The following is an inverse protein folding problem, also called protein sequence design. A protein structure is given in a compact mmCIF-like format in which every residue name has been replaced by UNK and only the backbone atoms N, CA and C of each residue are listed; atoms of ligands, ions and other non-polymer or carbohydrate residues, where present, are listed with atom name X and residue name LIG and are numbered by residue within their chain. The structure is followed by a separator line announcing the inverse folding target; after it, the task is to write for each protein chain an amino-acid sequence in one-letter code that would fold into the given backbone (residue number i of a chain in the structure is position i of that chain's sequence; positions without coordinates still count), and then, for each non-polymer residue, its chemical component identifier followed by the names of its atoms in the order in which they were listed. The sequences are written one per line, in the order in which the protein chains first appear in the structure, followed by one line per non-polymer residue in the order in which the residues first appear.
data_IF_421321364957
#
_entry.id   IF_421321364957
#
_cell.length_a   1.000
_cell.length_b   1.000
_cell.length_c   1.000
_cell.angle_alpha   90.00
_cell.angle_beta   90.00
_cell.angle_gamma   90.00
#
_symmetry.space_group_name_H-M   'P 1'
#
loop_
_entity.id
_entity.type
_entity.pdbx_description
1 polymer ?
#
# COMPACT_ATOMS: atom_id res chain seq x y z
N UNK A 1 -33.46 -4.34 -6.10
CA UNK A 1 -32.89 -4.12 -7.43
C UNK A 1 -31.82 -4.90 -7.16
N UNK A 2 -31.22 -5.19 -8.39
CA UNK A 2 -30.20 -6.22 -8.33
C UNK A 2 -28.92 -5.45 -9.10
N UNK A 3 -28.47 -4.16 -8.15
CA UNK A 3 -27.04 -3.41 -8.39
C UNK A 3 -26.19 -4.30 -7.72
N UNK A 4 -24.87 -3.69 -8.38
CA UNK A 4 -23.79 -4.34 -7.21
C UNK A 4 -22.66 -3.63 -8.11
N UNK A 5 -22.11 -2.57 -7.10
CA UNK A 5 -20.97 -1.94 -6.78
C UNK A 5 -19.46 -2.09 -6.61
N UNK A 6 -18.25 -2.31 -7.22
CA UNK A 6 -16.77 -2.73 -7.68
C UNK A 6 -16.33 -1.64 -7.06
N UNK A 7 -16.47 -1.58 -5.07
CA UNK A 7 -15.54 -0.81 -4.35
C UNK A 7 -14.12 -0.51 -4.87
N UNK A 8 -13.35 -1.16 -4.90
CA UNK A 8 -12.01 -1.29 -4.46
C UNK A 8 -11.37 -2.32 -5.10
N UNK A 9 -9.99 -2.76 -6.23
CA UNK A 9 -9.76 -4.03 -6.71
C UNK A 9 -8.45 -3.70 -5.63
N UNK A 10 -8.10 -4.83 -4.73
CA UNK A 10 -6.40 -4.99 -4.00
C UNK A 10 -6.10 -6.45 -4.62
N UNK A 11 -4.77 -5.70 -5.02
CA UNK A 11 -4.16 -7.01 -4.99
C UNK A 11 -2.95 -7.76 -3.68
N UNK A 12 -2.26 -8.74 -3.89
CA UNK A 12 -1.51 -9.72 -2.50
C UNK A 12 0.05 -9.33 -3.67
N UNK A 13 0.99 -8.21 -2.87
CA UNK A 13 2.27 -8.83 -3.16
C UNK A 13 2.89 -10.29 -3.40
N UNK A 14 1.98 -10.69 -2.44
CA UNK A 14 3.06 -12.09 -1.88
C UNK A 14 2.45 -13.21 -2.72
N UNK A 15 2.99 -14.39 -3.50
CA UNK A 15 2.29 -15.16 -4.21
C UNK A 15 1.00 -16.33 -3.31
N UNK A 16 0.62 -16.86 -4.17
CA UNK A 16 -0.97 -17.86 -3.14
C UNK A 16 0.05 -18.97 -2.02
N UNK A 17 -0.80 -19.13 -1.10
CA UNK A 17 0.37 -20.26 -0.08
C UNK A 17 0.21 -19.07 0.83
N UNK A 18 0.39 -18.22 0.87
CA UNK A 18 0.20 -16.99 2.10
C UNK A 18 -1.15 -16.15 2.21
N UNK A 19 -1.26 -16.38 3.91
CA UNK A 19 -2.99 -15.65 4.09
C UNK A 19 -2.57 -13.78 3.88
N UNK A 20 -3.98 -13.73 3.16
CA UNK A 20 -4.15 -12.38 2.69
C UNK A 20 -3.91 -11.34 3.90
N UNK A 21 -4.03 -11.59 4.74
CA UNK A 21 -3.80 -11.07 6.49
C UNK A 21 -2.69 -10.80 6.50
N UNK A 22 -1.21 -11.29 6.39
CA UNK A 22 0.10 -11.56 6.18
C UNK A 22 0.89 -11.33 4.67
N UNK A 23 -0.24 -10.89 4.03
CA UNK A 23 0.34 -10.54 2.40
C UNK A 23 0.26 -8.89 2.70
N UNK A 24 1.76 -8.25 2.02
CA UNK A 24 1.44 -6.82 1.53
C UNK A 24 0.24 -6.43 0.53
N UNK A 25 0.04 -6.00 0.56
CA UNK A 25 -1.16 -5.89 -0.30
C UNK A 25 -0.98 -4.07 -0.81
N UNK A 26 -1.86 -4.13 -2.32
CA UNK A 26 -1.81 -2.87 -2.83
C UNK A 26 -2.82 -2.74 -3.60
N UNK A 27 -3.31 -1.51 -3.34
CA UNK A 27 -4.33 -0.74 -4.05
C UNK A 27 -4.68 0.32 -5.02
N UNK A 28 -5.13 0.38 -6.12
CA UNK A 28 -5.70 -0.24 -6.90
C UNK A 28 -4.56 -1.54 -7.24
N UNK A 29 -5.07 -2.50 -8.04
CA UNK A 29 -4.13 -3.70 -8.31
C UNK A 29 -3.23 -3.10 -9.39
N UNK A 30 -2.15 -3.26 -9.59
CA UNK A 30 -1.03 -2.78 -10.74
C UNK A 30 -0.79 -3.98 -11.80
N UNK A 31 -0.65 -5.22 -11.35
CA UNK A 31 -0.39 -5.83 -12.45
C UNK A 31 -1.50 -6.85 -13.68
N UNK A 32 -2.43 -6.46 -13.00
CA UNK A 32 -3.74 -7.12 -13.67
C UNK A 32 -4.03 -6.07 -14.68
N UNK A 33 -4.13 -6.95 -16.03
CA UNK A 33 -4.53 -6.37 -17.32
C UNK A 33 -6.22 -6.05 -17.27
N UNK A 34 -6.91 -4.73 -17.91
CA UNK A 34 -7.83 -4.18 -17.99
C UNK A 34 -8.82 -5.30 -18.35
N UNK A 35 -8.20 -6.20 -19.19
CA UNK A 35 -9.73 -7.27 -19.77
C UNK A 35 -9.55 -7.91 -18.63
N UNK A 36 -8.51 -8.46 -18.04
CA UNK A 36 -9.00 -9.85 -16.83
C UNK A 36 -9.62 -9.32 -15.77
N UNK A 37 -9.48 -7.49 -15.20
CA UNK A 37 -9.88 -7.11 -14.48
C UNK A 37 -11.19 -6.96 -14.22
N UNK A 38 -11.67 -6.50 -16.23
CA UNK A 38 -12.98 -6.94 -16.37
C UNK A 38 -13.75 -8.27 -16.57
N UNK A 39 -13.05 -9.67 -16.80
CA UNK A 39 -13.68 -10.96 -16.53
C UNK A 39 -13.84 -11.03 -14.68
N UNK A 40 -13.09 -10.33 -13.76
CA UNK A 40 -12.85 -10.43 -12.55
C UNK A 40 -14.50 -9.91 -11.73
N UNK A 41 -14.25 -9.11 -12.42
CA UNK A 41 -15.48 -7.84 -12.31
C UNK A 41 -16.93 -8.85 -12.52
N UNK A 42 -16.88 -9.39 -13.80
CA UNK A 42 -17.95 -10.13 -14.40
C UNK A 42 -18.37 -11.15 -14.05
N UNK A 43 -17.61 -11.54 -12.74
CA UNK A 43 -17.31 -13.07 -12.08
C UNK A 43 -18.04 -13.12 -10.69
N UNK A 44 -17.37 -11.51 -10.14
CA UNK A 44 -17.84 -11.61 -8.85
C UNK A 44 -18.72 -10.83 -8.98
N UNK A 45 -19.63 -9.98 -9.72
CA UNK A 45 -21.12 -9.84 -10.10
C UNK A 45 -22.13 -11.25 -10.23
N UNK A 46 -21.60 -11.62 -10.97
CA UNK A 46 -22.43 -13.15 -11.14
C UNK A 46 -22.67 -13.80 -9.73
N UNK A 47 -21.02 -13.89 -9.42
CA UNK A 47 -21.24 -14.62 -7.87
C UNK A 47 -22.08 -14.24 -6.51
N UNK A 48 -22.33 -12.69 -6.88
CA UNK A 48 -22.71 -11.90 -5.95
C UNK A 48 -24.41 -12.90 -6.14
N UNK A 49 -24.89 -12.50 -7.61
CA UNK A 49 -26.53 -12.95 -7.83
C UNK A 49 -26.67 -14.18 -7.68
N UNK A 50 -25.73 -14.71 -8.01
CA UNK A 50 -26.05 -16.24 -7.25
C UNK A 50 -26.12 -16.52 -5.70
N UNK A 51 -26.20 -16.00 -4.89
CA UNK A 51 -26.30 -15.96 -3.28
C UNK A 51 -27.72 -15.86 -3.16
N UNK A 52 -28.26 -14.95 -4.11
CA UNK A 52 -30.14 -14.69 -3.77
C UNK A 52 -30.14 -13.82 -3.16
N UNK A 53 -31.13 -13.90 -2.11
CA UNK A 53 -31.21 -12.38 -1.25
C UNK A 53 -30.33 -11.65 -0.03
N UNK A 54 -29.10 -11.38 -0.88
CA UNK A 54 -28.10 -11.02 -0.40
C UNK A 54 -28.06 -9.33 -0.23
N UNK A 55 -28.13 -8.69 0.74
CA UNK A 55 -27.97 -6.91 0.47
C UNK A 55 -26.89 -6.76 1.72
N UNK A 56 -25.85 -5.96 1.42
CA UNK A 56 -24.41 -5.36 1.68
C UNK A 56 -23.09 -5.76 1.14
N UNK A 57 -22.23 -5.77 2.41
CA UNK A 57 -21.16 -5.31 1.14
C UNK A 57 -20.09 -6.82 1.16
N UNK A 58 -19.44 -7.01 0.72
CA UNK A 58 -19.14 -8.52 0.29
C UNK A 58 -17.73 -8.52 0.12
N UNK A 59 -16.14 -9.21 0.18
CA UNK A 59 -15.47 -9.42 -0.17
C UNK A 59 -15.19 -11.33 -1.45
N UNK A 60 -15.01 -10.72 -2.71
CA UNK A 60 -14.41 -11.89 -3.60
C UNK A 60 -12.81 -11.69 -3.17
N UNK A 61 -11.87 -13.13 -3.41
CA UNK A 61 -11.23 -13.37 -3.63
C UNK A 61 -10.90 -14.22 -5.14
N UNK A 62 -9.80 -13.94 -5.63
CA UNK A 62 -9.66 -14.55 -6.84
C UNK A 62 -8.00 -14.87 -6.66
N UNK A 63 -7.46 -15.84 -7.33
CA UNK A 63 -5.92 -16.12 -8.30
C UNK A 63 -6.64 -15.87 -9.52
N UNK A 64 -5.14 -15.44 -9.91
CA UNK A 64 -5.01 -15.12 -11.73
C UNK A 64 -3.38 -15.95 -11.83
N UNK A 65 -3.49 -16.49 -12.92
CA UNK A 65 -2.13 -17.29 -13.17
C UNK A 65 -1.13 -16.57 -13.90
N UNK A 66 0.08 -16.47 -13.26
CA UNK A 66 0.65 -15.52 -14.06
C UNK A 66 1.28 -15.95 -15.67
N UNK A 67 0.61 -16.59 -16.48
CA UNK A 67 0.61 -17.05 -17.53
C UNK A 67 -0.07 -16.39 -18.78
N UNK A 68 0.21 -16.32 -19.65
CA UNK A 68 -0.75 -15.71 -21.07
C UNK A 68 -1.71 -15.83 -21.59
N UNK A 69 -2.09 -16.82 -20.22
CA UNK A 69 -3.54 -16.96 -20.03
C UNK A 69 -4.35 -16.47 -19.30
N UNK A 70 -3.81 -16.13 -18.20
CA UNK A 70 -4.65 -15.48 -17.10
C UNK A 70 -5.84 -16.02 -16.82
N UNK A 71 -5.48 -16.94 -16.39
CA UNK A 71 -6.59 -18.58 -15.90
C UNK A 71 -7.22 -17.49 -14.35
N UNK A 72 -8.57 -16.96 -14.17
CA UNK A 72 -8.61 -16.97 -13.24
C UNK A 72 -9.67 -17.83 -12.21
N UNK A 73 -9.20 -18.15 -10.93
CA UNK A 73 -9.81 -19.03 -10.31
C UNK A 73 -10.51 -18.52 -8.41
N UNK A 74 -12.03 -18.45 -8.50
CA UNK A 74 -12.32 -17.80 -7.71
C UNK A 74 -12.35 -18.30 -6.16
N UNK A 75 -11.46 -18.08 -5.23
CA UNK A 75 -10.56 -19.02 -4.37
C UNK A 75 -12.09 -18.54 -2.91
N UNK A 76 -12.39 -17.23 -2.63
CA UNK A 76 -13.28 -17.65 -1.90
C UNK A 76 -14.53 -16.22 -1.86
N UNK A 77 -15.87 -16.41 -1.26
CA UNK A 77 -16.96 -15.84 -1.00
C UNK A 77 -17.17 -15.35 -0.10
N UNK A 78 -16.85 -13.94 0.69
CA UNK A 78 -17.13 -13.52 1.68
C UNK A 78 -18.72 -12.34 2.29
N UNK A 79 -19.31 -13.02 1.73
CA UNK A 79 -20.85 -11.83 2.20
C UNK A 79 -20.73 -11.34 3.35
N UNK A 80 -20.06 -10.66 3.88
CA UNK A 80 -19.99 -9.98 4.84
C UNK A 80 -19.17 -8.63 4.91
N UNK A 81 -19.01 -7.76 5.65
CA UNK A 81 -17.99 -6.70 5.93
C UNK A 81 -16.73 -7.34 6.39
N UNK A 82 -15.83 -7.04 5.82
CA UNK A 82 -14.45 -7.91 6.37
C UNK A 82 -13.48 -6.91 6.50
N UNK A 83 -11.93 -7.38 7.10
CA UNK A 83 -11.27 -6.23 7.56
C UNK A 83 -10.52 -6.05 5.84
N UNK A 84 -10.69 -6.51 4.90
CA UNK A 84 -10.31 -5.84 3.27
C UNK A 84 -11.04 -4.86 3.09
N UNK A 85 -12.31 -5.00 3.46
CA UNK A 85 -13.49 -3.72 3.32
C UNK A 85 -13.16 -2.61 4.07
N UNK A 86 -12.62 -2.66 5.51
CA UNK A 86 -11.97 -1.68 6.21
C UNK A 86 -10.88 -1.44 5.33
N UNK A 87 -10.01 -1.83 4.65
CA UNK A 87 -8.85 -1.44 4.01
C UNK A 87 -9.66 -0.71 2.51
N UNK A 88 -10.31 -1.28 2.08
CA UNK A 88 -10.79 -0.75 0.61
C UNK A 88 -11.53 0.61 1.18
N UNK A 89 -12.22 0.45 2.38
CA UNK A 89 -12.79 1.95 2.84
C UNK A 89 -11.58 3.27 3.03
N UNK A 90 -10.69 2.68 3.27
CA UNK A 90 -9.98 3.15 4.03
C UNK A 90 -8.89 4.09 2.78
N UNK A 91 -8.55 3.10 2.02
CA UNK A 91 -7.88 3.51 0.12
C UNK A 91 -9.05 4.20 -0.07
N UNK A 92 -10.04 4.14 -0.34
CA UNK A 92 -10.63 4.90 -1.63
C UNK A 92 -11.79 6.05 -0.72
N UNK A 93 -11.80 5.80 0.45
CA UNK A 93 -12.91 7.32 1.13
C UNK A 93 -14.22 6.42 1.35
N UNK A 94 -14.43 5.55 0.31
CA UNK A 94 -16.01 5.33 0.17
C UNK A 94 -16.62 4.46 1.41
N UNK A 95 -17.46 5.15 2.40
CA UNK A 95 -17.76 4.27 3.68
C UNK A 95 -18.75 3.35 3.41
N UNK A 96 -18.29 1.80 2.90
CA UNK A 96 -18.39 0.67 2.59
C UNK A 96 -19.31 0.37 4.02
N UNK A 97 -18.97 0.51 5.18
CA UNK A 97 -20.21 -0.61 6.34
C UNK A 97 -20.79 0.31 6.97
N UNK A 98 -21.24 1.70 6.71
CA UNK A 98 -21.94 2.72 6.66
C UNK A 98 -23.42 2.37 5.41
N UNK A 99 -23.18 2.30 4.26
CA UNK A 99 -23.71 1.67 2.97
C UNK A 99 -24.23 0.42 3.32
N UNK A 100 -23.52 -0.26 3.69
CA UNK A 100 -23.75 -1.93 3.91
C UNK A 100 -24.68 -2.27 4.77
N UNK A 101 -24.72 -1.14 6.48
CA UNK A 101 -25.45 -1.20 7.36
C UNK A 101 -27.45 -0.78 6.63
N UNK A 102 -27.20 0.54 6.11
CA UNK A 102 -28.49 0.86 4.94
C UNK A 102 -28.78 -0.27 4.52
N UNK A 103 -28.30 -0.67 3.17
CA UNK A 103 -28.39 -1.84 2.36
C UNK A 103 -29.42 -2.84 3.06
N UNK A 104 -28.98 -3.19 4.49
CA UNK A 104 -29.50 -4.69 5.54
C UNK A 104 -30.82 -4.33 6.32
N UNK A 105 -31.09 -2.56 5.99
CA UNK A 105 -32.30 -2.32 6.45
C UNK A 105 -33.66 -1.84 5.58
N UNK A 106 -32.84 -2.31 4.44
CA UNK A 106 -34.11 -2.11 3.10
C UNK A 106 -33.64 -0.75 2.08
N UNK A 107 -32.70 -0.31 2.20
CA UNK A 107 -32.62 0.66 1.03
C UNK A 107 -31.45 0.26 -0.25
N UNK A 108 -32.13 1.09 -1.28
CA UNK A 108 -31.20 0.73 -2.09
C UNK A 108 -29.78 1.53 -2.44
N UNK A 109 -29.05 1.27 -3.30
CA UNK A 109 -27.50 1.81 -3.72
C UNK A 109 -28.04 2.73 -4.34
N UNK A 110 -29.04 2.86 -5.32
CA UNK A 110 -29.78 4.23 -5.89
C UNK A 110 -30.46 5.11 -5.32
N UNK A 111 -30.95 4.86 -3.88
CA UNK A 111 -31.49 5.75 -3.52
C UNK A 111 -30.57 6.71 -2.46
N UNK A 112 -29.16 6.01 -2.11
CA UNK A 112 -28.24 5.98 -1.57
C UNK A 112 -27.00 7.26 -2.24
N UNK A 113 -26.37 8.18 -1.05
CA UNK A 113 -25.85 9.16 -1.55
C UNK A 113 -24.30 8.64 -1.05
N UNK A 114 -23.56 9.28 -2.13
CA UNK A 114 -21.93 8.83 -1.59
C UNK A 114 -21.64 9.57 -0.73
N UNK A 115 -21.38 9.97 0.75
CA UNK A 115 -21.16 10.55 1.81
C UNK A 115 -19.73 11.56 1.46
N UNK A 116 -18.72 11.19 0.66
CA UNK A 116 -17.58 11.92 -0.14
C UNK A 116 -17.88 13.31 -0.54
N UNK A 117 -18.58 12.83 -1.70
CA UNK A 117 -18.87 13.89 -2.51
C UNK A 117 -20.03 14.46 -2.18
N UNK A 118 -21.16 13.78 -1.95
CA UNK A 118 -22.54 14.93 -1.33
C UNK A 118 -22.99 15.24 -2.24
N UNK A 119 -22.80 14.85 -4.15
CA UNK A 119 -23.66 14.93 -5.03
C UNK A 119 -23.72 13.89 -5.59
N UNK A 120 -22.69 12.93 -5.52
CA UNK A 120 -22.82 11.49 -6.58
C UNK A 120 -24.19 10.69 -6.02
N UNK A 121 -24.38 9.88 -6.13
CA UNK A 121 -24.85 8.36 -5.97
C UNK A 121 -23.65 7.57 -5.21
N UNK A 122 -23.98 6.43 -4.42
CA UNK A 122 -23.66 5.37 -3.85
C UNK A 122 -23.09 4.40 -5.22
N UNK A 123 -23.99 4.35 -6.16
CA UNK A 123 -23.68 3.50 -6.94
C UNK A 123 -22.12 3.79 -8.11
N UNK A 124 -21.75 4.99 -7.84
CA UNK A 124 -20.28 5.62 -8.55
C UNK A 124 -19.10 4.50 -7.92
N UNK A 125 -18.70 3.68 -8.83
CA UNK A 125 -17.36 3.33 -8.31
C UNK A 125 -16.21 3.90 -8.06
N UNK A 126 -15.41 3.80 -6.71
CA UNK A 126 -14.42 4.72 -6.90
C UNK A 126 -13.29 4.41 -8.04
N UNK A 127 -12.76 5.35 -8.10
CA UNK A 127 -11.44 5.70 -8.66
C UNK A 127 -10.26 6.93 -8.59
N UNK A 128 -9.44 5.77 -7.84
CA UNK A 128 -7.98 6.35 -7.29
C UNK A 128 -7.08 7.19 -8.23
N UNK A 129 -6.54 8.13 -8.07
CA UNK A 129 -5.01 8.43 -8.71
C UNK A 129 -4.37 8.43 -7.94
N UNK A 130 -4.29 7.87 -6.96
CA UNK A 130 -2.61 7.10 -5.83
C UNK A 130 -2.63 5.87 -5.81
N UNK A 131 -1.58 5.87 -4.94
CA UNK A 131 -1.73 4.10 -4.77
C UNK A 131 -1.69 3.66 -3.08
N UNK A 132 -2.00 2.91 -2.71
CA UNK A 132 -2.35 2.24 -1.12
C UNK A 132 -1.70 1.22 -1.04
N UNK A 133 -0.64 1.31 -0.11
CA UNK A 133 0.60 0.26 0.41
C UNK A 133 0.03 0.06 1.70
N UNK A 134 -0.47 -1.63 2.01
CA UNK A 134 -0.84 -1.89 3.51
C UNK A 134 0.69 -3.28 3.46
N UNK A 135 1.24 -2.67 5.01
CA UNK A 135 1.79 -3.81 5.30
C UNK A 135 1.40 -4.43 6.43
N UNK A 136 1.49 -5.72 7.01
CA UNK A 136 1.10 -6.36 8.22
C UNK A 136 2.44 -6.43 9.41
N UNK A 137 1.78 -5.89 10.08
CA UNK A 137 2.88 -6.06 12.04
C UNK A 137 2.53 -7.39 12.57
N UNK A 138 3.57 -7.56 12.94
CA UNK A 138 3.95 -9.12 13.97
C UNK A 138 4.53 -8.64 15.12
N UNK A 139 4.73 -9.38 15.88
CA UNK A 139 5.04 -9.32 17.34
C UNK A 139 5.58 -10.72 17.89
N UNK A 140 6.74 -10.83 16.59
CA UNK A 140 7.70 -12.42 17.19
C UNK A 140 8.57 -12.33 18.20
N UNK A 141 8.59 -10.92 18.11
CA UNK A 141 10.33 -10.70 18.80
C UNK A 141 9.17 -10.89 20.86
N UNK A 142 8.01 -10.93 20.70
CA UNK A 142 7.24 -10.86 22.36
C UNK A 142 6.81 -12.87 22.38
N UNK A 143 7.31 -14.03 21.58
CA UNK A 143 6.66 -15.04 21.59
C UNK A 143 8.13 -16.03 21.02
N UNK A 144 8.83 -16.16 22.13
CA UNK A 144 10.11 -16.63 21.40
C UNK A 144 9.87 -18.13 21.73
N UNK A 145 9.78 -18.29 20.36
CA UNK A 145 10.06 -20.15 19.52
C UNK A 145 9.19 -20.39 18.89
N UNK A 146 8.10 -19.51 18.37
CA UNK A 146 7.15 -19.50 17.06
C UNK A 146 7.59 -19.49 16.37
N UNK A 147 7.07 -20.51 15.11
CA UNK A 147 7.11 -20.17 13.73
C UNK A 147 7.23 -19.28 12.89
N UNK A 148 7.82 -18.68 11.93
CA UNK A 148 7.84 -17.27 11.71
C UNK A 148 7.89 -17.50 10.61
N UNK A 149 7.60 -18.49 9.79
CA UNK A 149 7.10 -18.57 8.74
C UNK A 149 5.82 -18.35 8.46
N UNK A 150 5.41 -17.65 6.98
CA UNK A 150 4.55 -17.00 6.73
C UNK A 150 3.52 -18.64 5.91
N UNK A 151 2.21 -18.51 6.13
CA UNK A 151 1.58 -19.43 5.03
C UNK A 151 0.05 -19.17 5.30
N UNK A 152 -0.72 -20.44 5.11
CA UNK A 152 -2.30 -20.25 5.16
C UNK A 152 -2.80 -19.87 6.72
N UNK A 153 -2.19 -20.35 7.80
CA UNK A 153 -2.73 -18.95 8.57
C UNK A 153 -2.15 -17.70 9.11
N UNK A 154 -2.52 -16.75 9.43
CA UNK A 154 -2.93 -15.68 9.72
C UNK A 154 -2.02 -15.25 11.25
N UNK A 155 -0.85 -14.62 11.10
CA UNK A 155 0.01 -14.97 12.04
C UNK A 155 0.47 -13.18 12.53
N UNK A 156 -0.71 -12.11 12.10
CA UNK A 156 -0.09 -10.54 12.20
C UNK A 156 -1.24 -10.24 13.03
N UNK A 157 -0.91 -9.61 13.83
CA UNK A 157 -1.33 -8.57 14.98
C UNK A 157 -1.87 -7.66 14.80
N UNK A 158 -1.39 -6.86 13.80
CA UNK A 158 -1.60 -5.31 13.05
C UNK A 158 -0.96 -4.89 11.78
N UNK A 159 -1.74 -4.10 11.36
CA UNK A 159 -1.20 -3.37 10.07
C UNK A 159 -0.91 -1.91 10.07
N UNK A 160 -0.05 -1.45 8.97
CA UNK A 160 0.27 0.03 8.74
C UNK A 160 -1.06 -0.21 7.36
N UNK A 161 -0.85 1.28 6.60
CA UNK A 161 -1.65 1.55 5.58
C UNK A 161 -1.07 2.80 5.32
N UNK A 162 -0.27 3.30 4.18
CA UNK A 162 0.26 4.65 3.54
C UNK A 162 -0.47 4.65 2.39
N UNK A 163 0.01 6.04 1.85
CA UNK A 163 -0.97 6.46 0.81
C UNK A 163 0.70 7.38 -0.16
N UNK A 164 0.62 7.12 -1.30
CA UNK A 164 1.53 7.70 -2.02
C UNK A 164 1.01 8.04 -3.23
N UNK A 165 1.86 9.03 -4.08
CA UNK A 165 1.44 8.84 -5.54
C UNK A 165 1.94 7.78 -6.59
N UNK A 166 3.04 7.09 -6.07
CA UNK A 166 3.49 5.87 -6.64
C UNK A 166 3.61 5.41 -5.41
N UNK A 167 3.55 3.40 -5.88
CA UNK A 167 3.85 2.50 -5.63
C UNK A 167 5.04 2.74 -4.39
N UNK A 168 6.29 3.02 -4.95
CA UNK A 168 7.60 3.04 -4.10
C UNK A 168 7.15 3.75 -2.90
N UNK A 169 6.57 4.89 -3.30
CA UNK A 169 6.74 6.19 -2.28
C UNK A 169 5.47 5.98 -1.41
N UNK A 170 4.64 4.86 -1.62
CA UNK A 170 3.35 3.97 -0.58
C UNK A 170 4.49 3.28 0.31
N UNK A 171 4.97 2.14 -0.54
CA UNK A 171 5.68 1.19 0.02
C UNK A 171 7.02 2.12 1.36
N UNK A 172 7.54 2.78 1.02
CA UNK A 172 8.73 3.45 1.53
C UNK A 172 8.23 4.00 2.99
N UNK A 173 6.88 4.61 2.73
CA UNK A 173 6.16 5.26 3.79
C UNK A 173 5.33 4.07 5.07
N UNK A 174 5.29 2.99 4.27
CA UNK A 174 4.39 2.20 4.94
C UNK A 174 5.14 1.04 5.83
N UNK A 175 6.61 1.16 5.31
CA UNK A 175 7.68 0.59 5.83
C UNK A 175 8.73 1.70 7.22
N UNK A 176 8.54 3.13 7.28
CA UNK A 176 8.20 3.91 8.22
C UNK A 176 6.96 3.53 8.84
N UNK A 177 6.11 3.40 8.36
CA UNK A 177 5.13 3.47 9.98
C UNK A 177 4.94 1.97 10.45
N UNK A 178 6.01 1.09 10.13
CA UNK A 178 6.14 -0.13 10.99
C UNK A 178 6.11 -0.27 12.27
N UNK A 179 6.56 0.97 12.68
CA UNK A 179 7.64 1.47 14.15
C UNK A 179 8.36 0.03 14.45
N UNK A 180 9.26 -0.28 13.27
CA UNK A 180 10.48 -1.42 13.62
C UNK A 180 11.82 -0.77 13.35
N UNK A 181 11.84 0.31 13.79
CA UNK A 181 12.84 1.04 13.85
C UNK A 181 13.53 1.47 12.35
N UNK A 182 12.83 0.76 11.44
CA UNK A 182 13.27 1.21 10.22
C UNK A 182 13.29 2.72 9.56
N UNK A 183 13.68 3.43 9.19
CA UNK A 183 13.77 4.65 8.29
C UNK A 183 13.15 4.48 6.83
N UNK A 184 12.70 3.65 6.23
CA UNK A 184 12.03 2.96 4.86
C UNK A 184 12.16 1.72 4.71
N UNK A 185 11.99 1.12 3.22
CA UNK A 185 12.84 0.09 2.70
C UNK A 185 14.53 -0.02 2.56
N UNK A 186 15.35 0.08 3.41
CA UNK A 186 16.56 0.22 3.45
C UNK A 186 17.01 1.36 4.06
N UNK A 187 18.26 1.66 3.01
CA UNK A 187 18.74 2.92 2.97
C UNK A 187 19.39 3.34 4.68
N UNK A 188 19.31 2.48 5.55
CA UNK A 188 19.93 2.82 7.37
C UNK A 188 20.43 1.87 8.11
N UNK A 189 21.05 1.60 7.33
CA UNK A 189 22.42 0.85 8.33
C UNK A 189 22.32 -0.67 9.00
N UNK A 190 21.16 -1.35 8.69
CA UNK A 190 20.53 -2.50 9.22
C UNK A 190 20.51 -3.08 7.90
N UNK A 191 20.90 -3.62 6.72
CA UNK A 191 21.03 -4.47 5.99
C UNK A 191 21.78 -5.87 6.09
N UNK A 192 21.22 -6.73 5.84
CA UNK A 192 21.18 -7.70 5.72
C UNK A 192 23.00 -8.34 4.55
N UNK A 193 23.69 -9.12 5.18
CA UNK A 193 25.13 -8.90 4.75
C UNK A 193 25.50 -10.54 4.55
N UNK A 194 24.69 -11.43 4.70
CA UNK A 194 25.16 -12.71 4.95
C UNK A 194 24.48 -12.95 3.91
N UNK A 195 24.95 -14.00 2.30
CA UNK A 195 24.27 -14.19 0.83
C UNK A 195 23.44 -15.47 1.07
N UNK A 196 24.11 -16.28 1.98
CA UNK A 196 23.52 -17.42 2.20
C UNK A 196 22.09 -17.59 2.76
N UNK A 197 22.12 -16.94 4.38
CA UNK A 197 20.60 -16.32 5.09
C UNK A 197 20.13 -15.40 4.78
N UNK A 198 20.42 -14.57 3.58
CA UNK A 198 19.31 -14.15 2.74
C UNK A 198 18.45 -15.16 1.71
N UNK A 199 19.12 -15.68 0.96
CA UNK A 199 18.97 -17.17 -0.23
C UNK A 199 17.85 -17.63 0.83
N UNK A 200 18.39 -18.22 1.60
CA UNK A 200 17.78 -18.99 2.53
C UNK A 200 16.01 -18.49 2.92
N UNK A 201 16.32 -17.37 3.45
CA UNK A 201 15.04 -16.42 3.83
C UNK A 201 14.08 -16.00 2.24
N UNK A 202 14.45 -15.87 1.13
CA UNK A 202 13.62 -15.68 0.40
C UNK A 202 13.12 -17.25 0.09
N UNK A 203 13.41 -18.28 0.00
CA UNK A 203 13.26 -19.14 -0.22
C UNK A 203 11.74 -19.80 0.65
N UNK A 204 11.85 -19.22 2.28
CA UNK A 204 10.72 -19.77 2.94
C UNK A 204 10.32 -18.44 3.43
N UNK A 205 9.01 -17.78 3.21
CA UNK A 205 8.44 -16.53 3.14
C UNK A 205 8.57 -16.65 4.59
N UNK A 206 8.77 -15.06 4.75
CA UNK A 206 9.04 -14.54 6.41
C UNK A 206 8.59 -13.33 6.74
N UNK A 207 8.25 -12.79 8.04
CA UNK A 207 7.75 -11.69 7.87
C UNK A 207 8.73 -10.68 7.75
N UNK A 208 10.70 -10.85 7.70
CA UNK A 208 11.48 -9.81 7.06
C UNK A 208 11.64 -9.73 5.75
N UNK A 209 11.17 -10.77 4.56
CA UNK A 209 11.14 -10.94 3.38
C UNK A 209 11.56 -10.04 2.71
N UNK A 210 10.51 -8.99 2.81
CA UNK A 210 10.69 -7.56 1.80
C UNK A 210 11.82 -6.34 2.28
N UNK A 211 12.45 -6.52 2.93
CA UNK A 211 13.61 -6.10 3.62
C UNK A 211 14.61 -7.29 3.02
N UNK A 212 14.67 -8.38 2.98
CA UNK A 212 15.84 -9.46 2.88
C UNK A 212 15.57 -9.68 0.90
N UNK A 213 14.64 -9.03 0.21
CA UNK A 213 14.34 -8.79 -1.03
C UNK A 213 15.29 -7.41 -1.25
N UNK A 214 14.93 -6.55 -1.01
CA UNK A 214 15.98 -5.58 -1.02
C UNK A 214 17.71 -5.21 -0.61
N UNK A 215 18.04 -6.52 0.57
CA UNK A 215 19.01 -6.95 0.73
C UNK A 215 19.97 -7.80 -0.35
N UNK A 216 18.86 -8.54 -0.82
CA UNK A 216 19.36 -10.20 -1.83
C UNK A 216 19.88 -8.68 -3.46
N UNK A 217 18.72 -7.73 -3.73
CA UNK A 217 19.29 -6.65 -4.71
C UNK A 217 20.48 -5.83 -4.33
N UNK A 218 21.16 -5.27 -3.38
CA UNK A 218 21.82 -4.72 -2.19
C UNK A 218 22.83 -5.69 -2.74
N UNK A 219 23.12 -7.10 -2.46
CA UNK A 219 24.33 -7.89 -2.84
C UNK A 219 24.47 -8.33 -4.18
N UNK A 220 24.04 -7.89 -5.44
CA UNK A 220 23.94 -8.37 -6.51
C UNK A 220 23.11 -9.75 -6.82
N UNK A 221 22.57 -10.05 -6.34
CA UNK A 221 21.72 -11.17 -6.60
C UNK A 221 20.72 -11.09 -7.82
N UNK A 222 20.73 -12.33 -8.67
CA UNK A 222 20.31 -11.44 -10.18
C UNK A 222 19.27 -11.59 -9.66
N UNK A 223 18.12 -10.70 -10.95
CA UNK A 223 16.74 -10.46 -10.87
C UNK A 223 15.49 -11.70 -10.71
N UNK A 224 16.43 -12.75 -11.84
CA UNK A 224 15.55 -13.92 -12.05
C UNK A 224 15.65 -14.98 -11.03
N UNK A 225 16.95 -15.00 -9.88
CA UNK A 225 16.96 -15.75 -9.05
C UNK A 225 15.53 -15.14 -7.64
N UNK A 226 15.89 -14.02 -7.12
CA UNK A 226 15.08 -13.40 -6.45
C UNK A 226 13.51 -13.88 -7.18
N UNK A 227 12.94 -13.81 -8.20
CA UNK A 227 11.91 -13.89 -8.64
C UNK A 227 11.58 -15.50 -8.33
N UNK A 228 12.58 -16.68 -9.10
CA UNK A 228 12.16 -17.57 -8.77
C UNK A 228 11.90 -18.09 -7.20
N UNK A 229 13.30 -17.75 -6.65
CA UNK A 229 12.72 -18.54 -5.06
C UNK A 229 11.69 -17.84 -4.67
N UNK A 230 11.00 -16.28 -4.74
CA UNK A 230 10.22 -15.66 -4.34
C UNK A 230 8.81 -15.63 -5.10
N UNK A 231 8.43 -16.31 -5.91
CA UNK A 231 7.56 -16.15 -6.81
C UNK A 231 6.39 -15.07 -6.73
N UNK A 232 6.90 -13.67 -6.33
CA UNK A 232 6.88 -12.55 -6.64
C UNK A 232 6.59 -11.89 -8.09
N UNK A 233 5.03 -11.54 -8.42
CA UNK A 233 5.32 -10.72 -9.57
C UNK A 233 6.47 -9.63 -9.66
N UNK A 234 7.15 -9.88 -11.06
CA UNK A 234 8.54 -9.24 -11.87
C UNK A 234 8.22 -7.41 -11.80
N UNK A 235 7.24 -7.00 -11.33
CA UNK A 235 6.89 -5.57 -11.92
C UNK A 235 7.17 -4.88 -10.29
N UNK A 236 6.55 -5.68 -8.84
CA UNK A 236 6.82 -5.21 -7.79
C UNK A 236 8.20 -5.26 -7.50
N UNK A 237 9.20 -6.38 -7.62
CA UNK A 237 10.43 -6.49 -7.87
C UNK A 237 11.23 -5.39 -8.53
N UNK A 238 11.10 -5.18 -9.68
CA UNK A 238 11.13 -4.51 -10.55
C UNK A 238 11.21 -2.87 -9.88
N UNK A 239 9.60 -2.67 -9.01
CA UNK A 239 9.90 -1.57 -8.39
C UNK A 239 10.96 -1.15 -7.12
N UNK A 240 11.21 -2.69 -6.71
CA UNK A 240 12.36 -2.47 -5.50
C UNK A 240 13.89 -2.02 -6.07
N UNK A 241 14.02 -2.87 -7.20
CA UNK A 241 14.90 -2.46 -7.83
C UNK A 241 15.16 -1.03 -8.31
N UNK A 242 14.79 -0.38 -8.96
CA UNK A 242 14.19 0.69 -9.23
C UNK A 242 15.11 1.56 -8.16
N UNK A 243 14.16 1.20 -6.71
CA UNK A 243 14.56 2.23 -5.86
C UNK A 243 16.16 2.20 -5.42
N UNK A 244 16.89 1.13 -5.63
CA UNK A 244 18.20 0.93 -5.24
C UNK A 244 18.99 1.74 -6.64
N UNK A 245 18.47 1.65 -7.36
CA UNK A 245 19.31 2.44 -8.98
C UNK A 245 19.28 3.67 -8.53
N UNK A 246 18.18 4.36 -7.77
CA UNK A 246 17.93 5.61 -6.91
C UNK A 246 18.95 6.04 -5.98
N UNK A 247 19.49 5.27 -5.06
CA UNK A 247 20.24 5.09 -3.72
C UNK A 247 21.93 5.13 -4.66
N UNK A 248 22.14 4.32 -5.92
CA UNK A 248 23.26 4.33 -6.32
C UNK A 248 23.47 5.54 -6.80
N UNK A 249 22.57 6.57 -7.69
CA UNK A 249 22.50 7.69 -8.15
C UNK A 249 23.47 9.05 -6.95
N UNK A 250 22.01 9.11 -5.68
CA UNK A 250 22.48 9.71 -4.84
C UNK A 250 23.64 9.60 -4.23
N UNK A 251 24.65 7.95 -4.27
CA UNK A 251 25.66 8.12 -3.56
C UNK A 251 26.83 8.50 -4.10
N UNK A 252 26.54 9.19 -5.62
CA UNK A 252 27.58 9.52 -6.35
C UNK A 252 28.35 11.00 -5.78
N UNK A 253 27.28 11.22 -4.79
CA UNK A 253 27.21 12.79 -4.86
C UNK A 253 27.58 13.04 -3.44
N UNK A 254 28.10 14.46 -2.83
CA UNK A 254 28.10 14.96 -1.54
C UNK A 254 26.69 15.69 -1.32
N UNK A 255 25.97 16.30 -0.48
CA UNK A 255 24.84 16.89 0.16
C UNK A 255 24.88 18.37 -0.59
N UNK A 256 26.20 19.16 -0.84
CA UNK A 256 26.28 20.41 -1.25
C UNK A 256 26.02 20.31 -3.11
N UNK A 257 26.41 19.02 -3.99
CA UNK A 257 26.77 18.68 -5.06
C UNK A 257 25.39 18.31 -5.31
N UNK A 258 24.50 17.29 -4.53
CA UNK A 258 23.38 17.23 -5.26
C UNK A 258 22.73 17.35 -5.92
N UNK A 259 21.77 17.34 -7.09
CA UNK A 259 21.12 18.02 -7.57
C UNK A 259 19.61 18.38 -7.23
N UNK A 260 19.20 19.06 -7.27
CA UNK A 260 17.74 19.14 -7.04
C UNK A 260 16.79 18.24 -7.78
N UNK A 261 17.02 18.26 -9.01
CA UNK A 261 15.70 17.10 -9.71
C UNK A 261 15.96 15.44 -9.23
N UNK A 262 17.44 15.09 -8.55
CA UNK A 262 17.77 14.10 -8.19
C UNK A 262 16.88 13.90 -6.69
N UNK A 263 17.31 15.03 -5.58
CA UNK A 263 16.68 15.43 -4.46
C UNK A 263 14.96 15.26 -4.55
N UNK A 264 14.35 16.04 -5.33
CA UNK A 264 12.93 15.86 -5.81
C UNK A 264 12.47 14.53 -5.56
N UNK A 265 13.11 13.69 -6.68
CA UNK A 265 13.02 12.28 -7.13
C UNK A 265 13.14 11.38 -5.93
N UNK A 266 14.19 11.48 -5.35
CA UNK A 266 14.11 10.81 -3.87
C UNK A 266 12.85 11.05 -2.98
N UNK A 267 12.39 11.84 -2.87
CA UNK A 267 11.20 12.73 -2.13
C UNK A 267 10.36 11.77 -2.62
N UNK A 268 10.05 12.12 -3.79
CA UNK A 268 8.72 11.20 -5.12
C UNK A 268 8.73 10.10 -4.66
N UNK A 269 10.03 9.66 -4.41
CA UNK A 269 10.13 7.92 -3.85
C UNK A 269 9.81 7.66 -2.84
N UNK A 270 9.28 8.45 -1.96
CA UNK A 270 9.53 8.24 -0.26
C UNK A 270 11.10 8.52 0.78
N UNK A 271 11.79 8.67 0.10
CA UNK A 271 12.63 8.56 0.68
C UNK A 271 12.49 9.81 1.95
N UNK A 272 12.60 8.98 3.53
CA UNK A 272 13.45 9.75 4.54
C UNK A 272 14.15 10.43 4.15
N UNK A 273 14.11 11.86 5.07
CA UNK A 273 15.59 12.61 4.91
C UNK A 273 16.56 12.03 5.56
N UNK A 274 16.25 11.05 6.56
CA UNK A 274 17.27 10.47 7.30
C UNK A 274 18.22 9.28 5.98
N UNK A 275 17.30 8.72 5.43
CA UNK A 275 17.49 7.41 4.49
C UNK A 275 18.59 8.32 3.36
N UNK A 276 18.08 9.48 2.70
CA UNK A 276 19.15 10.71 1.85
C UNK A 276 20.39 10.91 3.02
N UNK A 277 20.71 11.19 3.62
CA UNK A 277 21.37 11.37 5.13
C UNK A 277 22.60 10.32 5.12
N UNK A 278 21.65 9.14 5.18
CA UNK A 278 22.70 8.00 5.55
C UNK A 278 23.54 7.74 4.13
N UNK A 279 22.73 7.69 2.78
CA UNK A 279 23.38 7.44 1.88
C UNK A 279 24.43 8.79 1.17
N UNK A 280 24.49 9.81 1.46
CA UNK A 280 25.34 10.91 1.50
C UNK A 280 26.25 11.02 2.96
N UNK A 281 26.13 10.16 3.82
CA UNK A 281 27.00 10.37 4.89
C UNK A 281 27.05 11.51 5.97
N UNK A 282 26.01 12.27 5.77
CA UNK A 282 25.74 13.81 5.97
C UNK A 282 24.73 13.56 7.42
N UNK A 283 24.64 14.82 8.02
CA UNK A 283 23.00 14.80 8.69
C UNK A 283 21.72 15.45 8.43
N UNK A 284 20.84 14.48 8.99
CA UNK A 284 19.48 15.02 8.25
C UNK A 284 19.25 16.01 8.41
N UNK A 285 19.73 17.10 9.41
CA UNK A 285 19.43 18.25 9.42
C UNK A 285 20.11 18.65 7.79
N UNK A 286 20.85 18.57 7.46
CA UNK A 286 21.64 19.26 6.18
C UNK A 286 20.55 18.69 4.85
N UNK A 287 20.55 17.59 5.08
CA UNK A 287 19.27 17.24 3.55
C UNK A 287 18.36 17.85 3.97
N UNK A 288 17.53 18.27 5.25
CA UNK A 288 16.45 19.14 5.19
C UNK A 288 16.56 20.61 5.27
N UNK A 289 17.82 20.93 5.65
CA UNK A 289 18.26 22.74 5.22
C UNK A 289 18.07 22.80 3.83
N UNK A 290 19.36 21.85 2.94
CA UNK A 290 19.19 21.71 1.56
C UNK A 290 17.56 21.90 0.91
N UNK A 291 16.68 21.06 1.30
CA UNK A 291 15.49 20.31 0.65
C UNK A 291 14.96 22.07 0.46
N UNK A 292 14.68 22.51 1.50
CA UNK A 292 13.50 24.16 2.17
C UNK A 292 14.35 24.99 1.54
N UNK A 293 15.73 25.53 1.29
CA UNK A 293 16.49 25.65 0.47
C UNK A 293 16.12 25.80 -1.08
N UNK A 294 15.46 24.71 -1.43
CA UNK A 294 15.21 24.46 -3.01
C UNK A 294 14.22 24.48 -3.09
N UNK A 295 13.02 24.78 -2.12
CA UNK A 295 12.06 24.89 -1.63
C UNK A 295 10.98 23.72 -2.82
N UNK A 296 12.14 22.13 -2.27
CA UNK A 296 11.21 21.14 -2.28
C UNK A 296 10.32 20.94 -0.97
N UNK A 297 8.98 21.03 -0.71
CA UNK A 297 7.89 20.84 0.41
C UNK A 297 7.24 19.96 0.13
N UNK A 298 6.58 19.53 1.28
CA UNK A 298 5.57 18.69 1.34
C UNK A 298 4.36 19.22 1.07
N UNK A 299 3.21 18.49 0.28
CA UNK A 299 1.95 18.67 -0.35
C UNK A 299 0.80 17.89 0.34
N UNK A 300 -0.34 18.32 0.70
CA UNK A 300 -1.08 17.71 1.60
C UNK A 300 -2.92 17.41 0.14
N UNK A 301 -2.99 16.34 -0.08
CA UNK A 301 -3.68 15.63 -1.14
C UNK A 301 -5.02 14.84 -0.33
N UNK A 302 -6.46 15.07 -1.01
CA UNK A 302 -7.39 14.61 -0.41
C UNK A 302 -7.37 13.27 -0.52
N UNK A 303 -7.98 12.64 0.05
CA UNK A 303 -8.47 10.81 0.36
C UNK A 303 -9.62 11.03 -0.74
N UNK A 304 -9.90 10.90 -1.73
CA UNK A 304 -10.97 11.31 -2.70
C UNK A 304 -11.41 9.43 -3.27
N UNK A 305 -12.86 9.72 -3.46
CA UNK A 305 -13.41 8.50 -4.55
C UNK A 305 -13.47 8.70 -5.70
N UNK A 306 -12.97 9.79 -6.03
CA UNK A 306 -13.65 10.24 -7.92
C UNK A 306 -12.36 10.61 -8.46
N UNK A 307 -11.38 10.23 -8.52
CA UNK A 307 -9.85 11.13 -8.87
C UNK A 307 -9.74 12.66 -9.54
N UNK A 308 -10.43 13.49 -8.24
CA UNK A 308 -11.06 14.81 -8.78
C UNK A 308 -11.85 15.17 -9.69
N UNK A 309 -12.73 14.11 -10.04
CA UNK A 309 -13.60 14.35 -10.89
C UNK A 309 -14.35 15.68 -10.46
N UNK A 310 -15.31 14.62 -9.18
CA UNK A 310 -16.07 15.73 -8.33
C UNK A 310 -15.35 16.16 -7.05
N UNK A 311 -15.69 17.56 -6.43
CA UNK A 311 -15.61 17.99 -5.15
C UNK A 311 -15.37 17.28 -4.24
N UNK A 312 -14.43 16.57 -3.41
CA UNK A 312 -14.84 15.98 -2.44
C UNK A 312 -14.80 16.55 -1.27
N UNK A 313 -15.26 16.25 -0.08
CA UNK A 313 -15.67 16.64 1.27
C UNK A 313 -15.26 15.53 2.37
N UNK A 314 -13.43 15.72 2.32
CA UNK A 314 -13.33 14.42 3.05
C UNK A 314 -12.67 15.04 4.40
N UNK A 315 -12.37 14.65 5.47
CA UNK A 315 -11.28 14.63 6.47
C UNK A 315 -10.09 14.30 6.34
N UNK A 316 -10.30 13.35 5.04
CA UNK A 316 -8.78 12.72 4.96
C UNK A 316 -7.76 12.61 3.70
N UNK A 317 -6.58 13.44 4.40
CA UNK A 317 -5.28 13.56 3.56
C UNK A 317 -4.14 12.72 3.65
N UNK A 318 -3.72 12.65 2.37
CA UNK A 318 -2.06 12.06 2.91
C UNK A 318 -0.90 13.16 2.06
N UNK A 319 0.21 12.59 3.09
CA UNK A 319 1.17 13.86 2.36
C UNK A 319 1.94 13.44 1.09
N UNK A 320 2.35 13.84 0.32
CA UNK A 320 3.31 13.93 -0.95
C UNK A 320 4.24 14.68 -1.15
N UNK A 321 5.20 14.45 -1.90
CA UNK A 321 6.21 15.82 -2.70
C UNK A 321 6.01 15.66 -4.47
N UNK A 322 5.38 16.86 -4.77
CA UNK A 322 5.00 17.30 -5.75
C UNK A 322 4.53 18.51 -6.26
N UNK A 323 4.99 19.40 -7.84
CA UNK A 323 4.70 20.43 -8.34
C UNK A 323 3.38 21.28 -8.36
N UNK A 324 2.65 20.94 -6.97
CA UNK A 324 1.04 21.08 -7.10
C UNK A 324 1.16 21.40 -6.06
N UNK A 325 -0.46 22.26 -5.84
CA UNK A 325 -0.83 22.92 -4.66
C UNK A 325 -1.64 21.80 -3.64
N UNK A 326 -1.24 22.66 -2.48
CA UNK A 326 -1.55 22.18 -0.98
C UNK A 326 -3.52 22.13 -1.16
N UNK A 327 -3.91 21.34 -0.99
CA UNK A 327 -5.20 20.78 -1.05
C UNK A 327 -5.83 20.87 0.58
N UNK A 328 -4.97 21.12 1.53
CA UNK A 328 -5.25 21.20 2.65
C UNK A 328 -6.15 22.69 2.99
N UNK A 329 -7.00 23.22 3.40
CA UNK A 329 -7.28 24.51 3.69
C UNK A 329 -6.75 24.72 5.34
N UNK A 330 -5.89 25.48 5.48
CA UNK A 330 -5.78 26.13 6.55
C UNK A 330 -6.57 27.12 7.43
N UNK A 331 -7.45 26.83 8.80
CA UNK A 331 -8.30 27.76 8.68
C UNK A 331 -7.96 28.60 10.35
N UNK A 332 -8.25 29.57 10.55
CA UNK A 332 -7.76 30.85 11.72
C UNK A 332 -8.63 30.25 12.92
N UNK A 333 -9.05 29.04 13.00
CA UNK A 333 -8.73 28.59 14.68
C UNK A 333 -7.90 27.72 14.93
N UNK A 334 -7.78 27.75 16.39
CA UNK A 334 -6.72 27.42 17.19
C UNK A 334 -6.79 25.71 16.87
N UNK A 335 -5.79 25.10 16.60
CA UNK A 335 -5.13 23.78 15.85
C UNK A 335 -5.01 22.96 17.33
N UNK A 336 -5.27 21.75 17.34
CA UNK A 336 -4.63 21.08 18.01
C UNK A 336 -4.45 19.68 17.26
N UNK A 337 -2.98 18.98 17.36
CA UNK A 337 -2.73 18.03 16.32
C UNK A 337 -2.69 16.86 17.38
N UNK A 338 -3.29 15.99 17.50
CA UNK A 338 -3.26 14.38 18.40
C UNK A 338 -2.42 12.99 17.32
N UNK A 339 -1.23 13.09 17.74
CA UNK A 339 -0.65 12.04 17.27
C UNK A 339 -1.11 10.62 17.41
N UNK A 340 -1.45 9.43 16.24
CA UNK A 340 -1.76 8.07 16.34
C UNK A 340 -0.29 7.30 17.03
N UNK A 341 -1.23 6.35 17.40
CA UNK A 341 0.01 5.50 18.38
C UNK A 341 0.65 4.44 17.58
N UNK A 342 0.59 4.04 15.98
CA UNK A 342 0.95 3.63 15.57
C UNK A 342 0.24 2.46 14.81
N UNK A 343 0.73 0.75 14.41
CA UNK A 343 0.10 -0.03 14.23
C UNK A 343 -0.09 -0.75 15.41
N UNK A 344 -1.56 -1.49 15.61
CA UNK A 344 -1.74 -2.30 16.77
C UNK A 344 -0.46 -3.52 16.94
N UNK A 345 -0.70 -3.77 18.30
CA UNK A 345 0.93 -4.51 18.62
C UNK A 345 0.30 -4.84 20.05
N UNK A 346 0.44 -5.80 20.16
CA UNK A 346 0.42 -6.89 21.81
C UNK A 346 1.09 -5.93 22.60
N UNK A 347 0.00 -5.57 23.63
CA UNK A 347 0.74 -4.99 25.07
C UNK A 347 0.67 -3.16 24.71
N UNK A 348 -0.23 -2.75 23.70
CA UNK A 348 -0.26 -1.42 23.51
C UNK A 348 -1.59 -0.87 24.07
#
# INVERSE_FOLDING_TARGET
NDNVTIVCSIENMDPMGIHTGDSITVAPAMTLSDSTYQRMRDMAIRMMRSIGDFSGGCNVQFAVSADEKEDIIAIEINPRVSRSSALASKATGYPIAKLAAKLAIGYHLDELKNTITGSTSAMFEPTLDYVVVKIPRWNFDKFPGTDRQLGLQMKSVGEVMAIGRSFQEALQKACQSLEIKRNGLGADGRELRDHDAIMESLNHPSYNRLFHIYDAFKLGVPFYKIHESTNIDPWFLRQIEALLMLEHDIEQYSIEALPKALLMEAKRKGYADRQIAHLLKCLESEVHEKRNKENINRVYKLVDTCAAEFPAVTPYYYSTFEESENESISSDKKNVIVLGSGPNRIGQ
#
